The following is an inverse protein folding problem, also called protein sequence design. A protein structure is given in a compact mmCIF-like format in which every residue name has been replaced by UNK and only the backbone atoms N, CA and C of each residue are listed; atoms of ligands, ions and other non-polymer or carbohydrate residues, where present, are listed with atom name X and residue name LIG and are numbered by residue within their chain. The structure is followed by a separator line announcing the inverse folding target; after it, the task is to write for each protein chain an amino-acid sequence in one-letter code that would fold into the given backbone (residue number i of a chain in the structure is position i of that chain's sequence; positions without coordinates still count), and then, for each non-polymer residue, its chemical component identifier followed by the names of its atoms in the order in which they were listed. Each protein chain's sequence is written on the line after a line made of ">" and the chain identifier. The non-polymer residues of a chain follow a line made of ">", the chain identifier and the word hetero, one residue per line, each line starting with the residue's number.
data_IF_490884953276
#
_entry.id   IF_490884953276
#
_cell.length_a   1.000
_cell.length_b   1.000
_cell.length_c   1.000
_cell.angle_alpha   90.00
_cell.angle_beta   90.00
_cell.angle_gamma   90.00
#
_symmetry.space_group_name_H-M   'P 1'
#
loop_
_entity.id
_entity.type
_entity.pdbx_description
1 polymer ?
#
# COMPACT_ATOMS: atom_id res chain seq x y z
N UNK A 1 -3.30 0.98 -69.42
CA UNK A 1 -2.12 2.19 -69.40
C UNK A 1 -2.56 2.96 -68.61
N UNK A 2 -1.90 3.70 -67.43
CA UNK A 2 -1.88 5.18 -66.95
C UNK A 2 -0.83 5.26 -65.73
N UNK A 3 -0.36 5.68 -65.91
CA UNK A 3 0.99 6.28 -65.21
C UNK A 3 1.17 5.65 -63.16
N UNK A 4 2.44 5.91 -62.90
CA UNK A 4 3.41 6.64 -62.34
C UNK A 4 2.44 6.93 -61.21
N UNK A 5 3.00 6.96 -60.18
CA UNK A 5 4.08 7.82 -59.22
C UNK A 5 4.81 7.06 -58.05
N UNK A 6 6.08 6.67 -57.60
CA UNK A 6 6.39 6.48 -56.81
C UNK A 6 6.64 7.44 -55.75
N UNK A 7 6.37 7.85 -54.91
CA UNK A 7 6.59 8.26 -54.14
C UNK A 7 6.81 7.94 -52.68
N UNK A 8 8.26 7.70 -52.49
CA UNK A 8 8.75 7.88 -50.92
C UNK A 8 8.94 8.91 -50.22
N UNK A 9 8.05 9.53 -49.70
CA UNK A 9 8.73 10.36 -49.02
C UNK A 9 8.93 10.04 -47.47
N UNK A 10 10.46 10.71 -46.94
CA UNK A 10 11.26 10.57 -45.82
C UNK A 10 10.47 10.48 -44.80
N UNK A 11 11.43 10.01 -43.44
CA UNK A 11 11.61 9.78 -42.20
C UNK A 11 11.03 11.38 -41.97
N UNK A 12 11.39 11.28 -40.11
CA UNK A 12 11.48 11.93 -39.31
C UNK A 12 10.51 13.03 -39.20
N UNK A 13 9.74 13.29 -38.02
CA UNK A 13 10.07 14.04 -36.66
C UNK A 13 9.37 13.66 -35.61
N UNK A 14 10.09 13.51 -34.78
CA UNK A 14 9.49 13.01 -33.55
C UNK A 14 8.58 13.76 -32.71
N UNK A 15 7.41 13.51 -32.10
CA UNK A 15 6.70 13.88 -30.94
C UNK A 15 6.10 13.45 -30.18
N UNK A 16 6.41 13.12 -29.16
CA UNK A 16 6.35 12.15 -28.29
C UNK A 16 4.44 12.46 -27.87
N UNK A 17 4.35 11.42 -27.68
CA UNK A 17 2.84 11.74 -27.18
C UNK A 17 2.51 11.82 -25.49
N UNK A 18 2.34 13.15 -25.60
CA UNK A 18 2.32 13.50 -24.07
C UNK A 18 1.27 12.81 -23.61
N UNK A 19 1.83 12.15 -22.12
CA UNK A 19 0.57 11.85 -21.72
C UNK A 19 -0.76 12.61 -21.12
N UNK A 20 -1.80 12.07 -21.14
CA UNK A 20 -3.27 12.35 -20.75
C UNK A 20 -3.78 11.69 -20.91
N UNK A 21 -3.56 10.45 -20.51
CA UNK A 21 -4.80 9.55 -19.83
C UNK A 21 -4.96 10.36 -18.70
N UNK A 22 -5.77 11.23 -18.50
CA UNK A 22 -6.63 11.39 -17.06
C UNK A 22 -7.71 10.76 -16.43
N UNK A 23 -6.56 9.59 -16.31
CA UNK A 23 -7.06 8.98 -14.67
C UNK A 23 -7.25 10.34 -13.60
N UNK A 24 -8.14 11.01 -12.98
CA UNK A 24 -9.03 11.40 -12.33
C UNK A 24 -9.12 10.11 -11.32
N UNK A 25 -8.06 10.30 -10.45
CA UNK A 25 -7.71 9.19 -9.74
C UNK A 25 -8.51 9.70 -8.58
N UNK A 26 -9.95 9.91 -9.10
CA UNK A 26 -11.08 9.51 -7.67
C UNK A 26 -10.51 8.94 -6.04
N UNK A 27 -9.66 10.44 -5.82
CA UNK A 27 -9.76 10.06 -4.02
C UNK A 27 -10.49 9.51 -3.42
N UNK A 28 -11.60 8.63 -3.74
CA UNK A 28 -12.61 8.73 -3.42
C UNK A 28 -12.33 7.53 -2.31
N UNK A 29 -11.65 7.28 -1.40
CA UNK A 29 -11.85 6.81 -0.33
C UNK A 29 -10.37 7.41 1.55
N UNK A 30 -10.07 8.32 1.25
CA UNK A 30 -8.94 8.51 2.09
C UNK A 30 -9.75 9.28 3.43
N UNK A 31 -10.52 8.14 4.03
CA UNK A 31 -11.18 8.03 5.47
C UNK A 31 -9.65 8.08 6.07
N UNK A 32 -8.84 8.65 6.42
CA UNK A 32 -7.77 8.44 6.59
C UNK A 32 -7.54 7.33 8.33
N UNK A 33 -6.88 5.81 7.58
CA UNK A 33 -5.95 5.34 9.07
C UNK A 33 -4.83 5.94 9.10
N UNK A 34 -4.85 6.34 10.35
CA UNK A 34 -2.87 6.53 10.65
C UNK A 34 -2.24 5.93 9.96
N UNK A 35 -0.59 6.09 9.47
CA UNK A 35 0.32 5.20 9.19
C UNK A 35 0.67 4.94 10.22
N UNK A 36 0.36 3.17 10.05
CA UNK A 36 1.27 2.42 11.03
C UNK A 36 2.19 2.62 11.69
N UNK A 37 2.83 2.55 12.82
CA UNK A 37 4.09 2.84 13.94
C UNK A 37 4.41 1.41 14.46
N UNK A 38 5.58 1.09 13.90
CA UNK A 38 6.00 -0.04 14.97
C UNK A 38 6.40 0.02 16.42
N UNK A 39 5.11 -0.63 17.00
CA UNK A 39 5.88 -0.09 18.80
C UNK A 39 6.02 -1.65 19.45
N UNK A 40 6.65 -3.01 18.75
CA UNK A 40 7.53 -4.09 19.13
C UNK A 40 7.76 -4.34 17.91
N UNK A 41 8.99 -5.36 18.23
CA UNK A 41 9.76 -5.87 17.55
C UNK A 41 10.23 -7.50 18.17
N UNK A 42 10.05 -8.31 17.64
CA UNK A 42 10.02 -9.60 18.58
C UNK A 42 10.05 -11.00 18.06
N UNK A 43 11.24 -12.22 18.19
CA UNK A 43 10.74 -13.71 17.76
C UNK A 43 10.63 -13.29 15.83
N UNK A 44 10.91 -12.53 15.26
CA UNK A 44 10.91 -12.43 13.49
C UNK A 44 9.44 -11.61 13.41
N UNK A 45 8.70 -10.97 14.28
CA UNK A 45 7.29 -10.62 14.21
C UNK A 45 7.45 -9.06 14.70
N UNK A 46 6.84 -8.09 14.17
CA UNK A 46 6.55 -6.67 14.38
C UNK A 46 5.17 -6.67 14.59
N UNK A 47 4.87 -6.13 15.87
CA UNK A 47 3.57 -5.67 16.35
C UNK A 47 3.60 -3.87 15.96
N UNK A 48 2.81 -3.65 15.16
CA UNK A 48 1.98 -2.25 14.10
C UNK A 48 1.18 -1.95 14.96
N UNK A 49 1.06 -0.40 15.53
CA UNK A 49 0.02 -0.15 16.00
C UNK A 49 -0.48 1.23 15.13
N UNK A 50 -1.63 1.38 14.73
CA UNK A 50 -2.66 2.75 13.87
C UNK A 50 -3.69 2.71 14.94
N UNK A 51 -4.25 4.22 14.24
CA UNK A 51 -5.67 4.41 14.39
C UNK A 51 -6.63 4.13 13.21
N UNK A 52 -7.49 3.29 13.61
CA UNK A 52 -8.73 3.27 12.21
C UNK A 52 -9.31 4.62 11.80
N UNK A 53 -10.48 4.67 10.83
CA UNK A 53 -11.26 5.89 10.69
C UNK A 53 -12.02 6.35 11.85
N UNK A 54 -12.55 5.42 13.11
CA UNK A 54 -13.14 5.93 13.80
C UNK A 54 -12.65 6.55 14.92
N UNK A 55 -11.28 6.80 15.02
CA UNK A 55 -10.09 6.97 15.86
C UNK A 55 -10.02 5.72 17.26
N UNK A 56 -10.01 4.95 16.46
CA UNK A 56 -9.91 2.95 17.74
C UNK A 56 -8.75 2.86 17.00
N UNK A 57 -7.99 2.61 18.36
CA UNK A 57 -6.61 1.85 18.01
C UNK A 57 -6.66 0.60 17.80
N UNK A 58 -5.79 0.48 16.88
CA UNK A 58 -5.69 -1.37 15.72
C UNK A 58 -4.31 -1.84 15.80
N UNK A 59 -4.29 -3.05 15.66
CA UNK A 59 -3.51 -4.16 15.45
C UNK A 59 -3.16 -4.50 14.25
N UNK A 60 -1.50 -4.76 13.90
CA UNK A 60 -1.01 -5.48 12.66
C UNK A 60 0.28 -6.24 13.09
N UNK A 61 -0.14 -7.71 13.12
CA UNK A 61 1.25 -8.85 13.37
C UNK A 61 1.70 -8.68 11.88
N UNK A 62 3.12 -8.79 11.69
CA UNK A 62 3.61 -8.75 10.67
C UNK A 62 5.01 -9.76 10.45
N UNK A 63 5.63 -9.75 9.67
CA UNK A 63 6.86 -10.68 9.76
C UNK A 63 8.03 -9.23 9.54
N UNK A 64 9.49 -9.36 9.87
CA UNK A 64 10.46 -8.48 9.37
C UNK A 64 10.31 -8.10 7.95
N UNK A 65 10.06 -9.75 7.09
CA UNK A 65 10.22 -9.23 5.47
C UNK A 65 8.82 -8.50 5.17
N UNK A 66 7.54 -8.46 6.24
CA UNK A 66 6.46 -7.35 5.51
C UNK A 66 5.70 -8.05 5.16
N UNK A 67 5.52 -9.83 5.92
CA UNK A 67 4.62 -10.46 5.43
C UNK A 67 3.55 -10.43 6.35
N UNK A 68 2.04 -9.61 6.06
CA UNK A 68 1.08 -9.65 7.08
C UNK A 68 0.37 -10.90 7.36
N UNK A 69 0.52 -11.19 9.30
CA UNK A 69 0.09 -12.55 9.65
C UNK A 69 -1.35 -11.94 10.27
N UNK A 70 -1.57 -10.77 10.70
CA UNK A 70 -3.50 -10.48 11.09
C UNK A 70 -2.83 -9.18 11.00
N UNK A 71 -4.34 -8.19 10.92
CA UNK A 71 -4.59 -6.92 10.55
C UNK A 71 -5.71 -6.66 11.53
N UNK A 72 -5.99 -5.03 11.50
CA UNK A 72 -7.02 -4.89 12.33
C UNK A 72 -7.86 -5.37 13.77
N UNK A 73 -6.47 -5.67 14.35
CA UNK A 73 -7.11 -6.33 15.99
C UNK A 73 -7.17 -5.58 16.54
N UNK A 74 -8.21 -5.77 17.65
CA UNK A 74 -8.29 -5.20 19.21
C UNK A 74 -7.45 -5.66 19.66
N UNK A 75 -7.19 -4.76 20.66
CA UNK A 75 -6.05 -4.83 22.18
C UNK A 75 -6.06 -6.49 22.87
N UNK A 76 -7.78 -6.44 22.88
CA UNK A 76 -8.28 -8.10 23.41
C UNK A 76 -7.90 -9.38 22.51
N UNK A 77 -8.22 -9.15 20.88
CA UNK A 77 -7.73 -9.90 19.94
C UNK A 77 -6.05 -10.44 20.07
N UNK A 78 -5.37 -9.51 19.43
CA UNK A 78 -3.90 -9.35 20.00
C UNK A 78 -3.39 -10.13 21.63
N UNK A 79 -4.90 -9.74 22.56
CA UNK A 79 -4.22 -10.08 24.21
C UNK A 79 -4.44 -11.89 23.93
N UNK A 80 -5.09 -12.53 23.32
CA UNK A 80 -5.66 -13.97 22.73
C UNK A 80 -4.63 -14.70 21.87
N UNK A 81 -4.52 -14.30 20.75
CA UNK A 81 -4.20 -14.81 19.47
C UNK A 81 -2.70 -14.50 19.84
N UNK A 82 -1.97 -13.34 20.16
CA UNK A 82 -0.35 -13.43 19.98
C UNK A 82 -0.11 -12.92 21.78
N UNK A 83 -0.33 -13.87 22.42
CA UNK A 83 -0.08 -13.60 24.12
C UNK A 83 1.50 -13.25 24.60
N UNK A 84 2.21 -13.69 23.59
CA UNK A 84 3.59 -13.91 23.78
C UNK A 84 4.38 -12.10 23.39
N UNK A 85 3.33 -11.74 22.53
CA UNK A 85 3.64 -9.93 22.24
C UNK A 85 3.03 -9.48 22.90
N UNK A 86 1.45 -9.58 23.09
CA UNK A 86 1.39 -8.87 24.47
C UNK A 86 1.91 -8.67 25.61
N UNK A 87 2.44 -9.93 26.06
CA UNK A 87 3.58 -9.45 27.62
C UNK A 87 4.50 -9.01 27.15
N UNK A 88 5.52 -8.86 26.35
CA UNK A 88 6.25 -7.84 26.05
C UNK A 88 5.78 -6.14 25.56
N UNK A 89 4.24 -6.51 25.27
CA UNK A 89 4.23 -4.99 24.99
C UNK A 89 3.49 -3.92 26.22
N UNK A 90 3.11 -4.95 27.38
CA UNK A 90 3.13 -4.33 28.73
C UNK A 90 4.44 -4.37 29.84
N UNK A 91 5.59 -4.57 29.30
CA UNK A 91 6.65 -4.62 29.79
C UNK A 91 7.57 -3.50 29.73
#
# INVERSE_FOLDING_TARGET
>A
MKKLILTSFLLFAGMGILFASDCDSKDYANIKKSTPEIVLTSNNLQLLKYSDHEGTTRFIIQKIDGTVLAENMSRLELRIDFPEIEKKFES
#
